data_IF_943229004551
#
_entry.id   IF_943229004551
#
_cell.length_a   1.000
_cell.length_b   1.000
_cell.length_c   1.000
_cell.angle_alpha   90.00
_cell.angle_beta   90.00
_cell.angle_gamma   90.00
#
_symmetry.space_group_name_H-M   'P 1'
#
loop_
_entity.id
_entity.type
_entity.pdbx_description
1 polymer ?
#
# COMPACT_ATOMS: atom_id res chain seq x y z
N UNK A 1 -14.50 12.65 6.37
CA UNK A 1 -13.27 12.10 5.67
C UNK A 1 -11.90 11.60 6.98
N UNK A 2 -11.39 10.72 6.67
CA UNK A 2 -10.71 10.08 7.93
C UNK A 2 -9.61 11.17 7.95
N UNK A 3 -9.23 11.91 9.10
CA UNK A 3 -8.18 12.97 9.39
C UNK A 3 -6.69 12.21 8.93
N UNK A 4 -6.28 10.56 9.09
CA UNK A 4 -5.29 10.20 8.59
C UNK A 4 -5.20 10.31 7.21
N UNK A 5 -6.21 10.82 6.29
CA UNK A 5 -6.21 10.44 4.67
C UNK A 5 -5.72 11.77 4.43
N UNK A 6 -6.22 12.59 4.96
CA UNK A 6 -5.82 14.52 4.64
C UNK A 6 -4.09 14.27 5.39
N UNK A 7 -3.82 13.82 6.39
CA UNK A 7 -2.22 14.14 7.24
C UNK A 7 -1.07 13.28 6.11
N UNK A 8 -1.78 11.87 5.41
CA UNK A 8 -0.87 11.38 4.14
C UNK A 8 -0.95 12.27 2.85
N UNK A 9 -2.15 12.45 2.82
CA UNK A 9 -2.12 13.14 1.27
C UNK A 9 -0.95 14.44 1.54
N UNK A 10 -0.61 15.08 2.58
CA UNK A 10 -0.48 16.49 3.10
C UNK A 10 1.21 15.89 3.10
N UNK A 11 1.53 14.53 3.34
CA UNK A 11 2.96 14.02 3.44
C UNK A 11 3.04 13.37 2.88
N UNK A 12 2.59 13.08 1.38
CA UNK A 12 3.00 12.13 0.23
C UNK A 12 2.42 12.93 -1.25
N UNK A 13 2.64 13.92 -1.34
CA UNK A 13 1.95 14.82 -2.64
C UNK A 13 2.20 14.68 -3.69
N UNK A 14 3.47 13.14 -3.61
CA UNK A 14 3.75 12.70 -5.24
C UNK A 14 2.98 11.73 -5.31
N UNK A 15 2.27 10.86 -4.39
CA UNK A 15 1.47 10.15 -4.79
C UNK A 15 0.73 9.83 -5.33
N UNK A 16 0.31 9.20 -6.51
CA UNK A 16 -0.58 9.16 -7.55
C UNK A 16 -2.06 7.98 -7.05
N UNK A 17 -2.95 8.69 -7.70
CA UNK A 17 -3.96 7.97 -6.69
C UNK A 17 -5.01 7.12 -7.98
N UNK A 18 -5.90 6.23 -7.12
CA UNK A 18 -6.71 5.49 -8.61
C UNK A 18 -7.37 4.51 -7.59
N UNK A 19 -7.75 3.97 -8.72
CA UNK A 19 -9.37 2.98 -8.21
C UNK A 19 -8.91 1.31 -8.74
N UNK A 20 -9.10 0.25 -7.83
CA UNK A 20 -9.31 -0.59 -8.33
C UNK A 20 -10.43 -1.52 -8.04
N UNK A 21 -11.46 -2.22 -9.02
CA UNK A 21 -12.28 -3.05 -8.92
C UNK A 21 -12.12 -4.78 -7.92
N UNK A 22 -11.66 -5.13 -7.03
CA UNK A 22 -11.34 -6.44 -6.90
C UNK A 22 -12.63 -7.72 -6.45
N UNK A 23 -12.60 -8.18 -6.86
CA UNK A 23 -13.78 -9.72 -6.71
C UNK A 23 -14.58 -9.48 -5.75
N UNK A 24 -13.69 -10.02 -4.94
CA UNK A 24 -14.47 -10.11 -2.90
C UNK A 24 -14.11 -8.69 -2.15
N UNK A 25 -13.32 -8.02 -2.74
CA UNK A 25 -13.24 -7.02 -1.67
C UNK A 25 -14.23 -5.57 -2.23
N UNK A 26 -14.90 -5.48 -3.23
CA UNK A 26 -15.16 -4.31 -3.79
C UNK A 26 -14.28 -3.26 -4.38
N UNK A 27 -14.59 -2.27 -4.10
CA UNK A 27 -13.85 -0.96 -4.58
C UNK A 27 -13.11 -0.51 -3.54
N UNK A 28 -11.31 -0.85 -4.48
CA UNK A 28 -10.75 -0.60 -3.96
C UNK A 28 -9.42 0.70 -4.43
N UNK A 29 -9.39 1.66 -2.90
CA UNK A 29 -9.16 3.33 -3.23
C UNK A 29 -7.27 2.95 -3.40
N UNK A 30 -6.75 3.69 -3.83
CA UNK A 30 -5.30 3.41 -3.20
C UNK A 30 -4.33 4.62 -3.50
N UNK A 31 -3.17 4.82 -3.27
CA UNK A 31 -2.02 5.77 -3.20
C UNK A 31 -0.79 5.28 -3.86
N UNK A 32 -0.32 5.13 -4.57
CA UNK A 32 1.08 4.66 -4.89
C UNK A 32 1.91 6.01 -4.95
N UNK A 33 3.37 5.37 -4.92
CA UNK A 33 4.74 6.00 -5.52
C UNK A 33 5.70 5.04 -5.61
N UNK A 34 6.69 5.04 -6.98
CA UNK A 34 7.13 4.66 -7.35
C UNK A 34 8.43 5.40 -7.67
N UNK A 35 9.35 4.85 -7.40
CA UNK A 35 11.17 4.76 -7.50
C UNK A 35 12.20 4.03 -7.68
N UNK A 36 12.43 3.98 -8.87
CA UNK A 36 13.44 2.87 -9.03
C UNK A 36 13.07 1.45 -8.93
N UNK A 37 12.01 0.91 -9.47
CA UNK A 37 11.80 -0.19 -8.60
C UNK A 37 11.05 -0.76 -7.86
N UNK A 38 11.08 0.22 -6.87
CA UNK A 38 10.52 0.23 -5.54
C UNK A 38 8.98 0.93 -5.50
N UNK A 39 8.52 0.08 -5.24
CA UNK A 39 6.80 0.46 -5.46
C UNK A 39 6.33 0.94 -3.65
N UNK A 40 5.64 2.23 -3.41
CA UNK A 40 4.97 2.46 -1.74
C UNK A 40 3.57 2.10 -2.45
N UNK A 41 3.08 1.46 -1.59
CA UNK A 41 1.30 1.33 -1.70
C UNK A 41 0.64 1.37 -0.79
N UNK A 42 -0.77 2.46 -0.78
CA UNK A 42 -1.46 1.89 0.33
C UNK A 42 -3.13 2.15 -0.11
N UNK A 43 -3.47 1.36 0.47
CA UNK A 43 -5.06 1.11 -0.43
C UNK A 43 -5.85 1.07 1.01
N UNK A 44 -7.46 1.16 0.39
CA UNK A 44 -8.28 1.44 1.64
C UNK A 44 -10.19 0.94 0.86
N UNK A 45 -10.16 -0.10 1.59
CA UNK A 45 -12.36 -0.13 0.91
C UNK A 45 -12.85 -0.42 1.88
N UNK A 46 -14.22 -0.61 1.97
CA UNK A 46 -15.28 -0.68 2.72
C UNK A 46 -15.23 -1.20 3.96
N UNK A 47 -15.15 -2.62 3.79
CA UNK A 47 -15.00 -3.24 4.97
C UNK A 47 -13.89 -4.15 5.68
N UNK A 48 -12.60 -3.14 5.36
CA UNK A 48 -10.81 -3.25 5.80
C UNK A 48 -10.90 -3.11 7.51
N UNK A 49 -10.47 -3.77 7.82
CA UNK A 49 -10.33 -3.65 9.27
C UNK A 49 -9.52 -2.63 10.07
N UNK A 50 -10.20 -2.04 11.21
CA UNK A 50 -9.45 -0.88 11.59
C UNK A 50 -7.96 -1.09 11.87
N UNK A 51 -7.22 0.28 11.30
CA UNK A 51 -5.99 0.28 11.33
C UNK A 51 -4.96 -0.51 10.18
N UNK A 52 -5.95 -1.18 8.96
CA UNK A 52 -5.48 -1.77 8.14
C UNK A 52 -5.31 -0.50 6.97
N UNK A 53 -5.78 0.46 6.64
CA UNK A 53 -5.80 1.52 6.04
C UNK A 53 -4.73 2.26 6.08
N UNK A 54 -4.36 2.22 7.34
CA UNK A 54 -3.17 3.33 7.93
C UNK A 54 -1.56 2.66 7.18
N UNK A 55 -1.80 1.82 6.74
CA UNK A 55 -0.31 0.50 6.16
C UNK A 55 0.03 1.25 4.77
N UNK A 56 0.93 0.83 4.62
CA UNK A 56 2.14 1.23 3.48
C UNK A 56 2.98 -0.06 3.24
N UNK A 57 2.68 -0.03 1.95
CA UNK A 57 3.28 -1.64 1.51
C UNK A 57 4.21 -1.17 1.00
N UNK A 58 5.78 -1.77 1.58
CA UNK A 58 6.78 -1.34 0.63
C UNK A 58 7.05 -2.94 -0.25
N UNK A 59 7.21 -2.62 -1.75
CA UNK A 59 7.14 -3.41 -2.76
C UNK A 59 8.53 -3.37 -3.66
N UNK A 60 9.40 -4.69 -3.54
CA UNK A 60 10.68 -3.96 -4.38
C UNK A 60 10.08 -4.93 -5.57
N UNK A 61 10.23 -4.45 -6.93
CA UNK A 61 9.65 -4.96 -8.37
C UNK A 61 11.31 -6.02 -8.75
N UNK A 62 11.34 -7.34 -9.21
CA UNK A 62 12.13 -7.94 -9.77
C UNK A 62 11.69 -7.96 -10.83
N UNK A 63 12.86 -8.64 -12.10
CA UNK A 63 12.80 -9.12 -13.35
C UNK A 63 11.31 -10.04 -13.78
N UNK A 64 10.88 -10.32 -12.93
CA UNK A 64 9.66 -11.54 -13.19
C UNK A 64 9.06 -11.56 -11.97
N UNK A 65 9.33 -10.32 -11.09
CA UNK A 65 8.38 -11.06 -9.41
C UNK A 65 8.12 -9.92 -8.94
N UNK A 66 7.70 -9.97 -7.59
CA UNK A 66 7.61 -8.81 -6.55
C UNK A 66 8.21 -9.31 -5.42
N UNK A 67 8.75 -8.56 -4.23
CA UNK A 67 8.36 -9.27 -2.86
C UNK A 67 8.24 -7.63 -1.64
N UNK A 68 6.90 -8.46 -0.85
CA UNK A 68 6.60 -7.93 0.16
C UNK A 68 8.11 -7.07 1.08
N UNK A 69 8.77 -5.96 1.12
CA UNK A 69 9.76 -5.44 1.63
C UNK A 69 9.24 -5.12 3.26
N UNK A 70 8.38 -5.00 3.36
CA UNK A 70 8.39 -4.63 4.73
C UNK A 70 6.59 -3.90 4.85
N UNK A 71 6.07 -3.85 5.71
CA UNK A 71 4.45 -3.21 5.95
C UNK A 71 5.10 -2.15 7.19
N UNK A 72 4.41 -0.98 7.17
CA UNK A 72 4.64 0.40 7.58
C UNK A 72 3.35 0.76 8.49
N UNK A 73 3.24 1.56 9.54
CA UNK A 73 1.90 2.13 9.79
C UNK A 73 2.38 4.01 10.14
N UNK A 74 1.48 4.78 9.66
CA UNK A 74 1.84 5.58 10.18
C UNK A 74 1.59 5.92 11.55
N UNK A 75 2.51 6.35 12.99
CA UNK A 75 2.11 6.84 14.11
C UNK A 75 2.36 8.37 14.07
N UNK A 76 1.21 8.75 14.61
CA UNK A 76 1.00 10.04 15.22
C UNK A 76 2.02 10.41 16.68
N UNK A 77 3.25 10.53 16.27
CA UNK A 77 4.35 10.83 17.73
C UNK A 77 4.43 12.38 17.24
N UNK A 78 3.79 13.59 18.63
CA UNK A 78 4.12 14.63 18.80
C UNK A 78 4.40 15.18 17.67
N UNK A 79 2.98 15.75 16.62
CA UNK A 79 2.78 16.33 15.90
C UNK A 79 3.58 16.47 14.42
N UNK A 80 3.93 15.20 14.20
CA UNK A 80 4.80 14.49 12.96
C UNK A 80 4.49 13.21 12.67
N UNK A 81 3.69 12.82 11.53
CA UNK A 81 3.75 11.67 11.21
C UNK A 81 4.64 10.71 10.92
N UNK A 82 4.99 9.77 11.73
CA UNK A 82 6.60 8.93 11.38
C UNK A 82 6.10 7.43 10.90
N UNK A 83 6.25 7.09 10.16
CA UNK A 83 7.00 5.43 9.35
C UNK A 83 6.94 4.45 10.13
N UNK A 84 6.47 3.77 11.46
CA UNK A 84 6.91 2.91 11.83
C UNK A 84 6.86 1.50 11.49
N UNK A 85 8.06 1.24 10.88
CA UNK A 85 7.72 -0.53 10.05
C UNK A 85 7.61 -1.35 11.26
N UNK A 86 6.55 -2.15 11.07
CA UNK A 86 5.28 -3.18 11.89
C UNK A 86 6.06 -4.30 11.90
N UNK A 87 7.07 -4.87 11.15
CA UNK A 87 7.83 -5.84 10.91
C UNK A 87 8.81 -6.10 12.10
N UNK A 88 9.32 -7.58 12.46
CA UNK A 88 9.87 -8.83 12.77
C UNK A 88 9.43 -9.69 11.84
N UNK A 89 10.66 -10.75 10.91
CA UNK A 89 10.50 -11.05 10.29
C UNK A 89 10.19 -12.67 10.08
N UNK A 90 8.84 -12.49 11.63
CA UNK A 90 8.16 -14.17 10.87
C UNK A 90 7.06 -14.36 10.95
N UNK A 91 7.07 -13.44 10.22
CA UNK A 91 5.09 -12.94 9.78
C UNK A 91 5.22 -12.35 8.30
N UNK A 92 6.12 -12.84 7.74
CA UNK A 92 6.28 -11.95 6.34
C UNK A 92 5.42 -12.73 5.37
N UNK A 93 5.29 -14.09 5.50
CA UNK A 93 4.85 -15.13 4.56
C UNK A 93 2.81 -15.18 4.31
N UNK A 94 2.97 -14.84 5.72
CA UNK A 94 0.93 -14.71 6.26
C UNK A 94 0.89 -13.38 5.95
N UNK A 95 1.42 -12.41 5.92
CA UNK A 95 1.37 -10.77 5.59
C UNK A 95 1.19 -11.02 3.97
N UNK A 96 2.08 -11.39 3.52
CA UNK A 96 2.08 -11.93 1.87
C UNK A 96 0.84 -12.25 1.70
N UNK A 97 0.80 -13.39 2.01
CA UNK A 97 -0.97 -14.04 1.17
C UNK A 97 -2.18 -13.12 1.37
N UNK A 98 -2.15 -12.45 2.91
CA UNK A 98 -3.63 -11.84 3.33
C UNK A 98 -3.72 -11.02 2.17
N UNK A 99 -2.03 -9.93 2.12
CA UNK A 99 -2.46 -8.83 0.91
C UNK A 99 -2.31 -9.76 -0.58
N UNK A 100 -2.17 -10.46 -0.87
CA UNK A 100 -0.98 -10.76 -2.27
C UNK A 100 -2.24 -10.56 -3.66
N UNK A 101 -4.00 -10.73 -3.14
CA UNK A 101 -4.86 -10.62 -4.16
C UNK A 101 -4.92 -9.03 -4.50
N UNK A 102 -4.31 -8.36 -3.36
CA UNK A 102 -4.57 -6.88 -3.94
C UNK A 102 -3.24 -6.38 -4.73
N UNK A 103 -2.17 -6.83 -3.90
CA UNK A 103 -0.86 -6.43 -4.64
C UNK A 103 -0.89 -6.82 -6.26
N UNK A 104 -1.34 -8.09 -6.49
CA UNK A 104 -0.91 -8.38 -7.54
C UNK A 104 -2.35 -8.03 -8.34
N UNK A 105 -3.25 -7.34 -7.87
CA UNK A 105 -3.94 -6.71 -8.77
C UNK A 105 -3.67 -5.53 -9.26
N UNK A 106 -3.30 -4.88 -8.11
CA UNK A 106 -2.68 -3.60 -8.34
C UNK A 106 -1.44 -3.41 -9.35
N UNK A 107 -0.60 -4.61 -9.57
CA UNK A 107 0.80 -4.78 -10.37
C UNK A 107 0.05 -4.81 -11.51
N UNK A 108 -0.71 -5.53 -11.97
CA UNK A 108 -1.59 -6.11 -13.55
C UNK A 108 -2.08 -4.77 -14.09
N UNK A 109 -2.64 -4.19 -13.04
CA UNK A 109 -3.42 -2.55 -13.62
C UNK A 109 -2.51 -1.88 -13.82
N UNK A 110 -1.43 -1.62 -13.20
CA UNK A 110 0.16 -1.04 -13.34
C UNK A 110 0.42 -1.44 -14.92
N UNK A 111 0.77 -2.28 -14.64
CA UNK A 111 1.55 -2.75 -15.93
C UNK A 111 0.38 -2.52 -17.02
N UNK A 112 -0.85 -2.45 -17.44
CA UNK A 112 -1.61 -2.15 -18.32
C UNK A 112 -1.10 -0.44 -18.63
N UNK A 113 -1.24 0.00 -17.74
CA UNK A 113 -1.30 1.66 -17.91
C UNK A 113 0.38 1.57 -17.96
N UNK A 114 1.14 1.02 -17.65
CA UNK A 114 2.60 1.59 -17.79
C UNK A 114 3.41 0.30 -18.83
N UNK A 115 3.12 0.13 -20.10
CA UNK A 115 3.60 -1.34 -20.93
C UNK A 115 4.74 -1.09 -21.34
N UNK A 116 5.49 -0.33 -20.61
CA UNK A 116 7.05 0.18 -21.20
C UNK A 116 8.27 -0.14 -20.13
#
# INVERSE_FOLDING_TARGET
MNKIEEEIKENWPSAVEGDLEHPELGLIHYWTGEQRGRIVLRFSFERQAEGESAKMFFINLKQDSWVLSHISTFQSSDSKLKLVKNQSFKEQDELEDKYRSIIELFLESRKKRNPF
#
